data_IF_274615362935
#
_entry.id   IF_274615362935
#
_cell.length_a   1.000
_cell.length_b   1.000
_cell.length_c   1.000
_cell.angle_alpha   90.00
_cell.angle_beta   90.00
_cell.angle_gamma   90.00
#
_symmetry.space_group_name_H-M   'P 1'
#
loop_
_entity.id
_entity.type
_entity.pdbx_description
1 polymer ?
#
# COMPACT_ATOMS: atom_id res chain seq x y z
N UNK A 1 -5.03 17.35 -3.73
CA UNK A 1 -6.11 16.79 -4.25
C UNK A 1 -7.31 16.88 -3.25
N UNK A 2 -8.83 15.95 -3.47
CA UNK A 2 -9.85 15.80 -2.68
C UNK A 2 -9.68 14.84 -2.22
N UNK A 3 -9.77 14.86 -0.98
CA UNK A 3 -9.54 13.38 -0.55
C UNK A 3 -10.19 12.24 -0.54
N UNK A 4 -11.50 12.45 -1.25
CA UNK A 4 -12.27 11.66 -1.47
C UNK A 4 -12.36 10.95 -2.86
N UNK A 5 -10.82 10.90 -3.40
CA UNK A 5 -10.40 10.02 -4.09
C UNK A 5 -9.64 8.90 -4.35
N UNK A 6 -9.35 9.05 -2.12
CA UNK A 6 -7.93 8.37 -2.38
C UNK A 6 -8.81 7.01 -1.62
N UNK A 7 -7.52 5.77 -1.65
CA UNK A 7 -8.26 4.78 -1.67
C UNK A 7 -7.91 5.00 0.14
N UNK A 8 -9.04 3.82 0.84
CA UNK A 8 -9.02 3.51 2.01
C UNK A 8 -8.65 1.99 2.26
N UNK A 9 -8.62 1.51 3.37
CA UNK A 9 -8.51 0.32 4.20
C UNK A 9 -9.33 0.21 5.17
N UNK A 10 -9.81 -1.25 5.55
CA UNK A 10 -10.66 -2.15 6.42
C UNK A 10 -10.08 -3.07 6.65
N UNK A 11 -9.66 -3.49 8.13
CA UNK A 11 -8.69 -4.38 8.62
C UNK A 11 -10.00 -5.03 9.40
N UNK A 12 -9.53 -6.43 9.10
CA UNK A 12 -10.51 -7.83 10.22
C UNK A 12 -9.84 -8.82 10.62
N UNK A 13 -10.30 -9.50 11.11
CA UNK A 13 -9.66 -11.02 11.39
C UNK A 13 -9.05 -12.19 10.41
N UNK A 14 -10.24 -12.06 9.11
CA UNK A 14 -9.90 -12.81 7.84
C UNK A 14 -8.94 -12.12 7.13
N UNK A 15 -9.01 -10.90 7.02
CA UNK A 15 -8.52 -9.92 5.63
C UNK A 15 -8.35 -8.70 5.83
N UNK A 16 -8.41 -7.92 4.50
CA UNK A 16 -8.33 -6.44 4.63
C UNK A 16 -9.62 -6.09 3.61
N UNK A 17 -10.11 -5.15 3.16
CA UNK A 17 -10.80 -4.26 2.05
C UNK A 17 -10.34 -2.88 1.80
N UNK A 18 -10.04 -3.12 1.11
CA UNK A 18 -9.30 -2.13 -0.09
C UNK A 18 -10.51 -1.52 -0.84
N UNK A 19 -11.17 0.00 -0.39
CA UNK A 19 -12.02 0.57 -1.22
C UNK A 19 -11.16 1.46 -2.06
N UNK A 20 -11.96 1.51 -3.52
CA UNK A 20 -11.42 2.48 -4.58
C UNK A 20 -12.20 2.92 -5.14
N UNK A 21 -12.88 4.42 -4.43
CA UNK A 21 -13.72 5.15 -5.17
C UNK A 21 -14.10 5.32 -6.37
N UNK A 22 -12.26 5.71 -7.12
CA UNK A 22 -12.18 6.36 -8.33
C UNK A 22 -13.17 5.17 -9.25
N UNK A 23 -13.18 3.79 -8.99
CA UNK A 23 -13.72 2.61 -9.93
C UNK A 23 -14.98 2.36 -9.42
N UNK A 24 -15.45 2.71 -8.11
CA UNK A 24 -16.36 2.40 -7.83
C UNK A 24 -16.11 0.65 -6.89
N UNK A 25 -15.03 0.35 -6.26
CA UNK A 25 -15.27 -1.30 -5.84
C UNK A 25 -14.65 -1.35 -4.63
N UNK A 26 -14.77 -2.53 -4.48
CA UNK A 26 -14.01 -2.76 -2.58
C UNK A 26 -13.32 -4.07 -3.42
N UNK A 27 -12.20 -4.19 -2.38
CA UNK A 27 -11.71 -5.83 -2.69
C UNK A 27 -11.28 -6.44 -1.54
N UNK A 28 -11.69 -7.50 -1.50
CA UNK A 28 -11.48 -7.85 -0.26
C UNK A 28 -9.72 -8.85 -0.67
N UNK A 29 -9.10 -9.27 0.83
CA UNK A 29 -8.03 -9.79 0.38
C UNK A 29 -7.94 -10.27 1.67
N UNK A 30 -8.03 -12.00 1.47
CA UNK A 30 -7.65 -12.39 2.83
C UNK A 30 -6.49 -12.68 3.52
N UNK A 31 -5.71 -12.37 4.42
CA UNK A 31 -4.49 -12.92 4.97
C UNK A 31 -4.09 -14.13 4.60
N UNK A 32 -4.78 -14.97 4.35
CA UNK A 32 -4.50 -16.45 3.95
C UNK A 32 -4.35 -16.38 2.60
N UNK A 33 -4.37 -15.30 1.79
CA UNK A 33 -4.24 -15.35 0.39
C UNK A 33 -2.99 -14.96 -0.13
N UNK A 34 -2.22 -13.68 0.82
CA UNK A 34 -0.86 -12.92 0.81
C UNK A 34 0.39 -14.50 1.07
N UNK A 35 0.75 -14.25 -0.53
CA UNK A 35 2.06 -15.20 -0.53
C UNK A 35 3.54 -14.34 -0.17
N UNK A 36 3.50 -12.96 -0.43
CA UNK A 36 4.56 -12.38 -0.88
C UNK A 36 3.93 -10.50 -0.18
N UNK A 37 5.13 -10.15 -0.01
CA UNK A 37 4.85 -8.57 0.56
C UNK A 37 5.85 -8.27 0.42
N UNK A 38 6.26 -6.77 -0.58
CA UNK A 38 7.63 -6.16 -0.72
C UNK A 38 7.31 -4.65 -0.96
N UNK A 39 8.09 -4.15 0.11
CA UNK A 39 7.96 -2.28 -0.10
C UNK A 39 9.11 -1.96 -0.87
N UNK A 40 8.93 -0.85 -1.53
CA UNK A 40 9.97 -0.26 -2.21
C UNK A 40 9.42 1.15 -2.73
N UNK A 41 10.45 1.82 -3.68
CA UNK A 41 10.07 3.00 -4.07
C UNK A 41 9.07 2.50 -4.94
N UNK A 42 7.79 3.33 -5.36
CA UNK A 42 6.72 3.58 -6.54
C UNK A 42 7.53 3.61 -7.95
N UNK A 43 7.36 2.82 -8.91
CA UNK A 43 8.09 2.43 -9.60
C UNK A 43 8.06 3.92 -11.07
N UNK A 44 6.79 4.20 -10.46
CA UNK A 44 6.34 5.42 -11.87
C UNK A 44 6.93 6.82 -11.17
N UNK A 45 6.51 6.90 -9.75
CA UNK A 45 7.03 8.29 -8.87
C UNK A 45 8.00 7.30 -7.84
N UNK A 46 9.21 8.15 -8.52
CA UNK A 46 10.23 7.80 -7.55
C UNK A 46 10.27 8.79 -6.10
N UNK A 47 9.31 9.67 -6.11
CA UNK A 47 9.29 10.46 -4.82
C UNK A 47 7.49 10.07 -3.82
N UNK A 48 7.53 8.29 -4.07
CA UNK A 48 6.09 7.95 -3.45
C UNK A 48 6.71 6.41 -3.39
N UNK A 49 6.40 5.46 -1.77
CA UNK A 49 6.64 4.64 -1.75
C UNK A 49 5.58 3.62 -2.05
N UNK A 50 5.44 2.25 -2.49
CA UNK A 50 4.78 1.33 -2.57
C UNK A 50 4.97 -0.04 -1.91
N UNK A 51 3.58 -0.72 -1.15
CA UNK A 51 3.66 -1.72 -1.48
C UNK A 51 3.42 -3.00 -2.79
N UNK A 52 3.90 -4.12 -2.97
CA UNK A 52 3.91 -4.38 -3.47
C UNK A 52 3.34 -6.23 -2.96
N UNK A 53 1.82 -6.41 -3.04
CA UNK A 53 1.28 -7.33 -3.01
C UNK A 53 0.80 -8.63 -3.70
N UNK A 54 1.34 -9.86 -3.50
CA UNK A 54 1.40 -10.97 -4.38
C UNK A 54 0.23 -12.46 -3.47
N UNK A 55 -0.46 -12.57 -4.54
CA UNK A 55 -1.22 -13.74 -3.68
C UNK A 55 -1.70 -15.01 -4.52
N UNK A 56 -1.46 -15.72 -3.66
CA UNK A 56 -2.00 -17.28 -3.91
C UNK A 56 -3.32 -17.15 -4.89
N UNK A 57 -4.12 -16.57 -4.32
CA UNK A 57 -5.70 -16.22 -4.77
C UNK A 57 -6.17 -14.75 -5.23
N UNK A 58 -6.61 -14.55 -6.11
CA UNK A 58 -7.51 -13.01 -6.34
C UNK A 58 -8.26 -12.90 -5.39
N UNK A 59 -8.26 -11.54 -4.81
CA UNK A 59 -9.05 -11.11 -4.27
C UNK A 59 -10.88 -10.89 -4.51
N UNK A 60 -11.89 -10.95 -3.54
CA UNK A 60 -13.32 -10.75 -3.77
C UNK A 60 -13.46 -9.32 -4.55
N UNK A 61 -13.73 -8.84 -6.11
CA UNK A 61 -13.78 -7.68 -5.89
C UNK A 61 -15.44 -7.51 -6.41
N UNK A 62 -16.13 -6.66 -5.57
CA UNK A 62 -17.32 -5.99 -5.74
C UNK A 62 -17.50 -4.76 -6.09
N UNK A 63 -18.44 -4.95 -6.52
CA UNK A 63 -19.14 -2.82 -7.52
C UNK A 63 -19.76 -2.60 -6.49
N UNK A 64 -20.05 -1.51 -6.25
CA UNK A 64 -20.96 -0.57 -4.89
C UNK A 64 -22.18 -0.47 -6.18
N UNK A 65 -23.32 -0.28 -5.19
CA UNK A 65 -24.54 -0.61 -5.83
C UNK A 65 -24.95 0.35 -6.93
N UNK A 66 -24.65 1.87 -6.39
CA UNK A 66 -24.73 2.78 -7.22
C UNK A 66 -23.68 3.07 -7.73
N UNK A 67 -22.43 2.38 -8.36
CA UNK A 67 -21.58 2.66 -9.30
C UNK A 67 -21.94 3.24 -10.46
N UNK A 68 -21.18 4.29 -11.06
CA UNK A 68 -21.17 4.97 -12.59
C UNK A 68 -21.02 3.32 -13.34
N UNK A 69 -21.49 4.56 -14.31
CA UNK A 69 -22.30 3.24 -15.58
C UNK A 69 -20.83 3.05 -16.14
N UNK A 70 -20.30 3.63 -16.56
CA UNK A 70 -18.67 3.56 -17.58
C UNK A 70 -18.14 2.58 -16.54
N UNK A 71 -17.84 2.51 -14.78
CA UNK A 71 -17.51 1.97 -14.01
C UNK A 71 -18.11 0.19 -14.13
N UNK A 72 -19.42 0.44 -14.22
CA UNK A 72 -20.15 -1.00 -14.41
C UNK A 72 -19.82 -1.53 -15.88
N UNK A 73 -19.39 -0.94 -16.70
CA UNK A 73 -18.85 -1.76 -17.90
C UNK A 73 -17.50 -2.30 -18.15
N UNK A 74 -16.27 -1.13 -17.25
CA UNK A 74 -15.23 -1.72 -17.20
C UNK A 74 -15.04 -2.85 -16.11
N UNK A 75 -15.95 -2.96 -15.01
CA UNK A 75 -15.81 -3.99 -14.32
C UNK A 75 -16.06 -5.76 -15.05
N UNK A 76 -17.25 -5.53 -16.26
CA UNK A 76 -17.81 -6.51 -16.64
C UNK A 76 -16.26 -6.80 -17.52
N UNK A 77 -15.79 -6.17 -18.25
CA UNK A 77 -14.36 -6.48 -18.90
C UNK A 77 -13.33 -6.91 -18.22
N UNK A 78 -13.24 -6.54 -16.89
CA UNK A 78 -12.10 -6.71 -16.22
C UNK A 78 -11.13 -8.02 -15.69
N UNK A 79 -10.45 -7.92 -15.79
CA UNK A 79 -9.48 -9.12 -15.00
C UNK A 79 -9.70 -9.34 -13.92
N UNK A 80 -10.49 -10.42 -12.87
CA UNK A 80 -10.81 -10.85 -11.86
C UNK A 80 -9.44 -11.93 -11.55
N UNK A 81 -8.65 -12.30 -12.40
CA UNK A 81 -7.79 -13.45 -11.65
C UNK A 81 -6.41 -12.36 -10.97
N UNK A 82 -6.06 -11.45 -11.34
CA UNK A 82 -5.11 -10.76 -11.30
C UNK A 82 -5.19 -11.58 -9.43
N UNK A 83 -3.44 -11.59 -9.24
CA UNK A 83 -3.11 -12.18 -8.02
C UNK A 83 -1.94 -10.64 -7.70
N UNK A 84 -1.67 -9.48 -8.16
CA UNK A 84 -0.61 -8.56 -8.30
C UNK A 84 -1.30 -7.64 -7.75
N UNK A 85 -1.09 -6.53 -6.01
CA UNK A 85 -1.82 -5.50 -5.59
C UNK A 85 -0.68 -4.81 -5.40
N UNK A 86 -1.04 -3.44 -5.81
CA UNK A 86 -0.09 -2.36 -5.58
C UNK A 86 -1.03 -1.07 -4.92
N UNK A 87 -0.35 -0.99 -3.78
CA UNK A 87 -0.85 -0.06 -2.88
C UNK A 87 0.04 1.17 -2.93
N UNK A 88 0.00 2.54 -3.40
CA UNK A 88 1.15 3.75 -3.19
C UNK A 88 0.66 4.66 -1.98
N UNK A 89 1.40 5.01 -1.71
CA UNK A 89 1.62 6.06 -0.45
C UNK A 89 0.51 7.21 -0.74
N UNK A 90 0.97 7.57 -2.20
CA UNK A 90 -0.03 8.99 -3.02
C UNK A 90 -1.29 8.69 -2.60
N UNK A 91 -1.79 7.30 -3.01
CA UNK A 91 -3.03 7.35 -3.33
C UNK A 91 -4.06 6.35 -2.47
N UNK A 92 -3.63 6.02 -1.00
CA UNK A 92 -3.71 5.67 -0.31
C UNK A 92 -3.75 6.11 1.18
N UNK A 93 -4.68 6.11 1.75
CA UNK A 93 -4.85 7.17 3.28
C UNK A 93 -4.12 6.82 4.39
N UNK A 94 -4.30 5.13 4.23
CA UNK A 94 -4.65 4.24 5.69
C UNK A 94 -3.01 3.03 5.07
N UNK A 95 -2.13 3.86 4.52
CA UNK A 95 -0.93 3.22 4.11
C UNK A 95 -0.30 2.88 5.06
N UNK A 96 -0.04 3.82 5.81
CA UNK A 96 0.73 3.63 7.21
C UNK A 96 -0.09 2.34 8.02
N UNK A 97 -0.99 2.10 8.23
CA UNK A 97 -1.48 1.18 8.76
C UNK A 97 -1.44 -0.33 8.47
N UNK A 98 -1.45 -0.21 7.11
CA UNK A 98 -1.47 -1.77 6.70
C UNK A 98 -0.53 -2.76 7.29
N UNK A 99 1.41 -2.21 7.58
CA UNK A 99 2.06 -3.15 8.37
C UNK A 99 1.98 -4.18 9.26
N UNK A 100 1.06 -2.68 10.39
CA UNK A 100 1.09 -2.74 11.54
C UNK A 100 -0.12 -4.31 11.56
N UNK A 101 -1.19 -4.40 10.94
CA UNK A 101 -1.99 -4.86 10.56
C UNK A 101 -1.76 -6.46 10.03
N UNK A 102 -0.84 -6.40 9.23
CA UNK A 102 -0.56 -7.41 8.65
C UNK A 102 0.82 -7.85 10.16
N UNK A 103 1.31 -7.68 10.60
CA UNK A 103 1.95 -7.86 11.90
C UNK A 103 1.28 -9.24 12.20
N UNK A 104 0.20 -8.36 12.80
CA UNK A 104 -0.57 -9.38 13.53
C UNK A 104 -1.14 -10.29 12.92
N UNK A 105 -1.38 -10.55 11.89
CA UNK A 105 -1.86 -12.28 11.04
C UNK A 105 -1.19 -12.74 10.25
N UNK A 106 0.25 -12.42 9.77
CA UNK A 106 0.96 -12.92 9.15
C UNK A 106 2.04 -13.40 9.82
N UNK A 107 2.84 -14.73 9.79
CA UNK A 107 3.99 -15.02 10.71
C UNK A 107 5.27 -14.12 9.89
N UNK A 108 5.84 -13.93 11.07
CA UNK A 108 7.37 -13.55 10.38
C UNK A 108 7.34 -12.43 9.36
N UNK A 109 6.43 -10.77 9.35
CA UNK A 109 6.48 -10.08 8.88
C UNK A 109 7.61 -9.29 9.29
N UNK A 110 8.68 -8.49 8.45
CA UNK A 110 9.76 -7.89 8.82
C UNK A 110 8.61 -6.37 8.73
N UNK A 111 9.27 -5.30 9.91
CA UNK A 111 9.27 -4.49 9.88
C UNK A 111 9.68 -3.50 9.21
N UNK A 112 9.36 -2.49 8.38
CA UNK A 112 10.14 -1.56 7.14
C UNK A 112 9.85 0.01 7.88
N UNK A 113 10.80 0.78 7.36
CA UNK A 113 10.72 2.18 7.90
C UNK A 113 9.56 2.92 6.60
N UNK A 114 8.02 3.23 7.23
CA UNK A 114 7.59 4.16 5.79
C UNK A 114 8.14 4.91 5.68
N UNK A 115 9.33 5.76 6.49
CA UNK A 115 9.15 7.16 6.80
C UNK A 115 10.77 7.34 6.53
N UNK A 116 11.50 6.15 5.29
CA UNK A 116 12.78 6.30 5.22
C UNK A 116 13.44 7.38 4.01
N UNK A 117 12.54 8.03 3.38
CA UNK A 117 12.76 9.19 2.97
C UNK A 117 13.00 10.28 3.87
N UNK A 118 12.16 10.80 4.76
CA UNK A 118 12.89 11.44 5.32
C UNK A 118 14.12 11.69 6.00
N UNK A 119 15.12 12.51 4.44
CA UNK A 119 16.11 12.94 4.85
C UNK A 119 16.51 13.67 5.98
N UNK A 120 17.12 14.91 5.68
CA UNK A 120 17.48 15.97 6.39
C UNK A 120 16.22 16.84 7.33
N UNK A 121 15.70 16.84 8.39
CA UNK A 121 15.08 17.98 8.64
C UNK A 121 15.30 19.17 8.18
N UNK A 122 14.82 19.85 7.92
CA UNK A 122 14.91 21.50 7.05
C UNK A 122 14.38 22.71 8.56
N UNK A 123 13.10 22.03 8.97
CA UNK A 123 12.66 22.94 10.43
C UNK A 123 11.52 22.19 10.59
N UNK A 124 11.73 22.60 11.77
CA UNK A 124 10.52 22.04 13.02
C UNK A 124 9.93 23.28 13.59
N UNK A 125 8.87 23.91 13.46
CA UNK A 125 7.98 24.59 14.54
C UNK A 125 6.77 23.90 15.43
N UNK A 126 7.31 24.40 16.53
CA UNK A 126 6.24 23.92 17.44
C UNK A 126 5.11 25.25 17.64
N UNK A 127 4.26 24.94 17.73
CA UNK A 127 3.16 26.29 18.27
C UNK A 127 2.33 25.73 19.08
N UNK A 128 2.02 26.10 20.65
CA UNK A 128 1.37 26.06 21.17
C UNK A 128 0.13 26.76 21.22
N UNK A 129 -0.99 25.51 20.91
CA UNK A 129 -1.99 26.66 20.83
C UNK A 129 -3.11 25.96 22.00
N UNK A 130 -3.69 26.36 22.82
CA UNK A 130 -5.20 26.11 23.92
C UNK A 130 -4.92 24.81 24.59
N UNK A 131 -3.54 24.80 24.98
CA UNK A 131 -2.74 23.73 26.03
C UNK A 131 -2.45 22.20 25.13
N UNK A 132 -2.40 22.79 23.56
CA UNK A 132 -1.88 21.49 23.16
C UNK A 132 -0.87 21.66 21.97
N UNK A 133 0.94 21.13 22.30
CA UNK A 133 1.79 21.05 21.48
C UNK A 133 1.73 20.95 19.86
N UNK A 134 1.20 21.90 18.74
CA UNK A 134 1.16 21.21 17.54
C UNK A 134 2.93 21.32 16.70
N UNK A 135 2.96 20.17 16.42
CA UNK A 135 4.57 20.13 15.98
C UNK A 135 4.48 20.06 14.60
N UNK A 136 4.68 21.57 13.73
CA UNK A 136 5.01 20.85 12.12
C UNK A 136 6.37 20.55 11.71
N UNK A 137 6.83 19.58 11.15
CA UNK A 137 8.53 19.26 10.38
C UNK A 137 8.13 19.73 8.95
N UNK A 138 8.98 20.14 8.35
CA UNK A 138 9.52 20.48 6.87
C UNK A 138 10.81 19.49 6.77
N UNK A 139 10.77 18.59 6.35
CA UNK A 139 11.93 17.37 5.70
C UNK A 139 12.44 17.46 4.43
N UNK A 140 13.90 17.79 3.90
CA UNK A 140 13.99 17.32 2.92
C UNK A 140 14.35 15.99 2.66
N UNK A 141 13.91 15.21 1.22
CA UNK A 141 13.72 14.10 0.93
C UNK A 141 15.52 14.40 0.97
N UNK A 142 15.60 12.54 0.65
CA UNK A 142 17.27 12.07 0.57
C UNK A 142 17.14 11.40 -1.14
N UNK A 143 17.92 12.22 -1.62
CA UNK A 143 17.85 12.22 -3.26
C UNK A 143 19.01 11.17 -3.78
N UNK A 144 18.10 9.99 -3.03
CA UNK A 144 19.05 8.50 -3.64
C UNK A 144 18.32 7.58 -4.18
N UNK A 145 18.91 7.61 -5.80
CA UNK A 145 18.61 6.67 -6.64
C UNK A 145 18.62 5.33 -6.17
N UNK A 146 19.08 4.83 -4.84
CA UNK A 146 19.42 3.44 -4.39
C UNK A 146 18.29 2.83 -3.46
N UNK A 147 17.43 3.50 -3.52
CA UNK A 147 16.43 2.69 -2.81
C UNK A 147 15.89 1.08 -3.09
N UNK A 148 16.46 0.66 -2.52
CA UNK A 148 16.01 -0.88 -2.64
C UNK A 148 14.51 -1.25 -2.48
N UNK A 149 14.37 -2.45 -3.10
CA UNK A 149 12.64 -3.21 -2.66
C UNK A 149 13.49 -3.72 -1.38
N UNK A 150 12.51 -3.83 -0.36
CA UNK A 150 13.05 -4.54 0.48
C UNK A 150 11.77 -5.49 1.14
N UNK A 151 12.35 -6.99 1.49
CA UNK A 151 11.13 -7.77 1.45
C UNK A 151 10.36 -7.82 2.98
N UNK A 152 9.36 -7.29 2.84
CA UNK A 152 8.75 -7.63 4.52
C UNK A 152 7.89 -9.23 4.79
N UNK A 153 7.27 -9.93 3.80
CA UNK A 153 7.07 -10.92 3.78
C UNK A 153 7.55 -11.92 2.76
N UNK A 154 7.58 -13.23 2.87
CA UNK A 154 7.59 -14.13 2.29
C UNK A 154 6.89 -15.58 2.48
N UNK A 155 5.94 -15.71 1.93
CA UNK A 155 5.07 -17.74 2.50
C UNK A 155 6.47 -18.78 2.32
N UNK A 156 7.14 -18.65 1.49
CA UNK A 156 8.18 -19.70 1.04
C UNK A 156 9.56 -19.05 1.22
N UNK A 157 9.76 -17.94 2.03
CA UNK A 157 11.49 -18.11 2.56
C UNK A 157 11.97 -17.23 0.83
N UNK A 158 11.65 -16.88 0.02
CA UNK A 158 12.36 -16.46 -1.52
C UNK A 158 12.53 -14.98 -1.05
N UNK A 159 13.97 -14.56 -1.49
CA UNK A 159 14.59 -12.94 -1.63
C UNK A 159 13.90 -12.07 -2.71
N UNK A 160 13.93 -10.77 -2.36
CA UNK A 160 13.46 -9.81 -3.67
C UNK A 160 14.08 -10.27 -4.80
N UNK A 161 14.97 -10.54 -5.04
CA UNK A 161 15.66 -10.96 -6.32
C UNK A 161 14.55 -12.04 -6.92
N UNK A 162 14.68 -13.64 -6.16
CA UNK A 162 13.77 -14.50 -6.69
C UNK A 162 12.57 -13.87 -7.52
N UNK A 163 12.24 -13.10 -6.64
CA UNK A 163 10.55 -12.29 -6.82
C UNK A 163 10.89 -11.39 -8.37
N UNK A 164 11.83 -10.79 -8.23
CA UNK A 164 11.88 -10.07 -9.87
C UNK A 164 12.60 -10.65 -10.42
N UNK A 165 12.77 -12.06 -10.31
CA UNK A 165 13.83 -12.74 -11.88
C UNK A 165 12.34 -13.53 -12.42
N UNK A 166 11.50 -13.91 -11.14
CA UNK A 166 10.10 -14.64 -12.05
C UNK A 166 9.19 -13.95 -12.65
N UNK A 167 9.16 -13.25 -12.15
CA UNK A 167 8.16 -11.76 -13.01
C UNK A 167 8.60 -10.93 -13.72
N UNK A 168 10.24 -11.30 -14.19
CA UNK A 168 10.74 -10.04 -14.99
C UNK A 168 10.58 -8.56 -14.60
N UNK A 169 10.89 -8.48 -13.71
CA UNK A 169 10.44 -6.75 -12.67
C UNK A 169 9.55 -7.07 -12.25
N UNK A 170 9.62 -6.07 -10.83
CA UNK A 170 8.75 -5.43 -9.59
C UNK A 170 7.77 -4.60 -10.21
#
# INVERSE_FOLDING_TARGET
MSDDKLKTMTFNQEGYTLDIPVLDETHFVSWNSIDTIIFGPETIYHDHSEFIIYLNKPPVIKLKENAWWLNRLTFRLKNKNNRKIRISDEWNRDFSNFIDHAIVHLKNVQKVDINRRKGTLIKRTEVKKAGTIITTEQWKPEKTTNLKWEMVYDRHNRTVVDIYNRDKGI
#
